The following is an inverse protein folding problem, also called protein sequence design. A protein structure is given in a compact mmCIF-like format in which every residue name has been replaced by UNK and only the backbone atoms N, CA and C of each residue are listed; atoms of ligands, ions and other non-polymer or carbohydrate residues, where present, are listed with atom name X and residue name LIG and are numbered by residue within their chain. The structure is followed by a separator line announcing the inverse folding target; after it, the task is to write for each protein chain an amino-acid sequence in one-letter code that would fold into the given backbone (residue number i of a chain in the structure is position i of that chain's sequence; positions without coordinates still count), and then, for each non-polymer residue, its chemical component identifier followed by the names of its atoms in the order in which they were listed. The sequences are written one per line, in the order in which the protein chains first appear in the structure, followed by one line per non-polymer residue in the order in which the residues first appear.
data_IF_971288419571
#
_entry.id   IF_971288419571
#
_cell.length_a   1.000
_cell.length_b   1.000
_cell.length_c   1.000
_cell.angle_alpha   90.00
_cell.angle_beta   90.00
_cell.angle_gamma   90.00
#
_symmetry.space_group_name_H-M   'P 1'
#
loop_
_entity.id
_entity.type
_entity.pdbx_description
1 polymer ?
#
# COMPACT_ATOMS: atom_id res chain seq x y z
N UNK A 1 17.00 3.86 -6.68
CA UNK A 1 15.66 3.86 -6.58
C UNK A 1 14.93 4.42 -5.77
N UNK A 2 13.42 4.98 -5.82
CA UNK A 2 12.86 5.64 -4.28
C UNK A 2 12.24 4.49 -3.41
N UNK A 3 12.24 4.47 -2.52
CA UNK A 3 11.49 3.75 -1.77
C UNK A 3 10.15 4.38 -0.88
N UNK A 4 9.09 4.11 -1.07
CA UNK A 4 7.83 4.60 -1.04
C UNK A 4 7.19 3.96 -0.02
N UNK A 5 6.30 5.27 1.31
CA UNK A 5 5.65 3.99 2.37
C UNK A 5 4.11 4.25 2.30
N UNK A 6 3.60 3.62 2.31
CA UNK A 6 2.18 4.00 2.36
C UNK A 6 0.88 3.68 3.56
N UNK A 7 0.36 3.63 3.50
CA UNK A 7 -0.80 2.96 4.49
C UNK A 7 -1.94 2.20 3.70
N UNK A 8 -2.32 1.40 4.49
CA UNK A 8 -3.87 0.89 3.36
C UNK A 8 -5.18 1.19 3.84
N UNK A 9 -5.46 2.39 3.21
CA UNK A 9 -6.62 3.00 3.48
C UNK A 9 -7.99 2.37 3.52
N UNK A 10 -8.32 1.11 2.40
CA UNK A 10 -9.09 0.82 2.48
C UNK A 10 -9.06 -0.67 1.58
N UNK A 11 -9.52 -1.80 2.17
CA UNK A 11 -9.43 -3.30 1.07
C UNK A 11 -10.67 -3.38 0.74
N UNK A 12 -11.02 -3.59 -0.63
CA UNK A 12 -12.17 -3.84 -1.64
C UNK A 12 -12.42 -4.74 -2.53
N UNK A 13 -12.54 -6.17 -1.88
CA UNK A 13 -12.46 -7.18 -2.51
C UNK A 13 -11.12 -8.05 -2.34
N UNK A 14 -10.52 -7.96 -4.07
CA UNK A 14 -9.51 -7.78 -4.70
C UNK A 14 -8.17 -7.01 -4.63
N UNK A 15 -9.06 -6.11 -4.39
CA UNK A 15 -8.28 -4.62 -4.87
C UNK A 15 -7.98 -3.82 -3.17
N UNK A 16 -6.53 -3.05 -2.79
CA UNK A 16 -6.94 -2.43 -1.93
C UNK A 16 -6.33 -0.66 -2.53
N UNK A 17 -6.55 0.09 -1.30
CA UNK A 17 -6.53 1.61 -1.75
C UNK A 17 -5.15 2.37 -0.75
N UNK A 18 -4.44 1.99 -1.59
CA UNK A 18 -3.14 2.76 -0.56
C UNK A 18 -3.02 4.16 -0.65
N UNK A 19 -2.72 4.72 0.73
CA UNK A 19 -2.53 6.38 0.68
C UNK A 19 -0.80 6.24 1.09
N UNK A 20 -0.07 7.35 0.55
CA UNK A 20 1.56 7.77 0.42
C UNK A 20 1.46 8.21 1.72
N UNK A 21 1.95 7.69 2.03
CA UNK A 21 2.31 8.74 3.76
C UNK A 21 3.04 9.88 3.57
N UNK A 22 4.00 10.11 2.67
CA UNK A 22 4.56 11.46 1.99
C UNK A 22 4.39 12.30 1.58
N UNK A 23 2.81 11.74 0.82
CA UNK A 23 1.92 12.78 0.32
C UNK A 23 0.67 12.76 0.66
N UNK A 24 -0.28 12.97 1.59
CA UNK A 24 -1.41 12.07 2.42
C UNK A 24 -2.84 12.72 0.84
N UNK A 25 -2.22 14.01 0.20
CA UNK A 25 -3.39 14.51 -0.64
C UNK A 25 -3.22 13.77 -1.92
N UNK A 26 -2.03 13.24 -1.96
CA UNK A 26 -2.12 12.41 -3.91
C UNK A 26 -3.22 12.05 -3.76
N UNK A 27 -3.73 10.65 -4.56
CA UNK A 27 -4.50 10.52 -5.13
C UNK A 27 -4.13 8.82 -4.82
N UNK A 28 -5.23 7.91 -4.11
CA UNK A 28 -5.09 6.64 -3.64
C UNK A 28 -4.61 6.20 -4.71
N UNK A 29 -3.63 5.01 -4.44
CA UNK A 29 -2.79 3.98 -5.40
C UNK A 29 -4.09 2.95 -5.27
N UNK A 30 -4.56 2.57 -6.40
CA UNK A 30 -5.18 1.08 -6.38
C UNK A 30 -4.43 0.01 -6.72
N UNK A 31 -4.47 -1.27 -5.63
CA UNK A 31 -3.10 -2.30 -6.24
C UNK A 31 -3.90 -3.51 -5.62
N UNK A 32 -4.17 -4.57 -6.92
CA UNK A 32 -4.45 -5.97 -6.60
C UNK A 32 -3.48 -6.36 -5.12
N UNK A 33 -4.47 -7.17 -4.59
CA UNK A 33 -4.28 -7.87 -3.15
C UNK A 33 -3.02 -9.02 -3.18
N UNK A 34 -3.11 -9.40 -4.99
CA UNK A 34 -2.11 -10.33 -5.03
C UNK A 34 -0.75 -10.06 -5.13
N UNK A 35 -0.49 -9.13 -5.45
CA UNK A 35 0.58 -7.91 -5.21
C UNK A 35 1.23 -7.71 -3.40
N UNK A 36 -0.16 -7.72 -2.97
CA UNK A 36 0.52 -7.39 -1.99
C UNK A 36 1.08 -8.64 -0.50
N UNK A 37 1.57 -8.22 0.25
CA UNK A 37 1.40 -9.26 1.49
C UNK A 37 -0.03 -9.66 1.88
N UNK A 38 0.18 -11.07 2.49
CA UNK A 38 -1.36 -12.01 2.47
C UNK A 38 -2.00 -11.17 3.81
N UNK A 39 -1.35 -11.05 4.92
CA UNK A 39 -1.76 -10.03 5.98
C UNK A 39 -2.06 -8.62 6.11
N UNK A 40 -1.96 -8.20 4.99
CA UNK A 40 -2.18 -6.79 5.16
C UNK A 40 -3.77 -6.56 5.59
N UNK A 41 -3.72 -5.45 6.31
CA UNK A 41 -5.44 -4.74 7.08
C UNK A 41 -5.66 -3.60 6.71
N UNK A 42 -7.05 -2.90 6.99
CA UNK A 42 -7.20 -1.56 7.04
C UNK A 42 -6.39 -0.87 7.89
N UNK A 43 -5.55 -0.07 7.47
CA UNK A 43 -4.80 1.08 8.34
C UNK A 43 -3.17 0.00 8.87
N UNK A 44 -2.38 -0.90 7.94
CA UNK A 44 -1.13 -1.67 8.15
C UNK A 44 -0.09 -0.23 7.37
N UNK A 45 0.58 -0.35 7.93
CA UNK A 45 1.89 0.29 6.77
C UNK A 45 2.70 -0.66 6.27
N UNK A 46 2.76 -0.26 5.10
CA UNK A 46 3.80 -0.89 3.68
C UNK A 46 4.30 0.01 3.24
N UNK A 47 5.78 -0.69 2.94
CA UNK A 47 7.05 -0.35 2.28
C UNK A 47 7.48 -0.81 1.40
N UNK A 48 7.40 0.30 -0.21
CA UNK A 48 7.20 -0.19 -1.19
C UNK A 48 9.02 -0.06 -1.49
N UNK A 49 9.32 -0.53 -2.36
CA UNK A 49 11.01 -0.61 -2.64
C UNK A 49 11.24 -1.75 -4.05
N UNK A 50 11.78 -1.76 -4.44
CA UNK A 50 12.90 -2.69 -6.05
C UNK A 50 11.13 -3.58 -6.25
N UNK A 51 9.83 -2.67 -6.80
CA UNK A 51 9.18 -3.23 -7.29
C UNK A 51 8.04 -4.44 -6.09
N UNK A 52 8.81 -4.33 -5.00
CA UNK A 52 7.63 -5.27 -3.76
C UNK A 52 7.03 -4.56 -2.94
N UNK A 53 6.62 -4.88 -2.25
CA UNK A 53 5.76 -4.45 -1.14
C UNK A 53 6.01 -5.34 0.07
N UNK A 54 6.31 -4.91 1.24
CA UNK A 54 6.09 -5.31 2.01
C UNK A 54 5.86 -4.82 3.62
N UNK A 55 5.41 -5.47 4.09
CA UNK A 55 4.73 -4.82 5.91
C UNK A 55 6.36 -4.26 6.68
N UNK A 56 5.49 -3.19 7.16
CA UNK A 56 6.81 -2.37 7.90
C UNK A 56 6.46 -2.85 9.75
#
# INVERSE_FOLDING_TARGET
MEAIDYIVEQIDGDYAHLRRVDDPAAELKLVARALLPADIYEGANLHYEMFEYSMM
#
